data_IF_260616888359
#
_entry.id   IF_260616888359
#
_cell.length_a   1.000
_cell.length_b   1.000
_cell.length_c   1.000
_cell.angle_alpha   90.00
_cell.angle_beta   90.00
_cell.angle_gamma   90.00
#
_symmetry.space_group_name_H-M   'P 1'
#
loop_
_entity.id
_entity.type
_entity.pdbx_description
1 polymer ?
#
# COMPACT_ATOMS: atom_id res chain seq x y z
N UNK A 1 4.99 6.14 24.71
CA UNK A 1 4.86 4.73 23.66
C UNK A 1 4.80 4.17 22.57
N UNK A 2 4.75 5.55 21.90
CA UNK A 2 5.01 5.45 20.03
C UNK A 2 6.48 5.41 19.81
N UNK A 3 7.72 5.23 20.71
CA UNK A 3 9.16 4.83 20.36
C UNK A 3 9.00 3.56 20.61
N UNK A 4 8.02 2.89 21.29
CA UNK A 4 8.54 1.26 21.76
C UNK A 4 7.91 0.50 20.35
N UNK A 5 6.77 1.22 19.86
CA UNK A 5 6.45 0.89 18.29
C UNK A 5 7.62 0.89 16.98
N UNK A 6 8.27 1.85 17.40
CA UNK A 6 9.08 2.16 16.36
C UNK A 6 9.47 3.77 15.91
N UNK A 7 8.19 4.83 16.14
CA UNK A 7 8.08 6.19 15.66
C UNK A 7 9.49 7.05 16.73
N UNK A 8 9.99 8.09 15.65
CA UNK A 8 10.84 8.92 16.44
C UNK A 8 9.86 9.97 17.16
N UNK A 9 9.96 10.07 18.51
CA UNK A 9 8.64 11.10 19.37
C UNK A 9 9.51 12.24 18.76
N UNK A 10 10.37 12.92 18.14
CA UNK A 10 10.81 13.85 18.01
C UNK A 10 10.34 14.63 16.53
N UNK A 11 10.02 13.78 15.80
CA UNK A 11 9.52 13.97 14.81
C UNK A 11 7.21 14.30 13.92
N UNK A 12 7.02 13.82 15.33
CA UNK A 12 5.94 13.63 15.65
C UNK A 12 5.36 15.29 16.74
N UNK A 13 4.23 15.86 16.01
CA UNK A 13 3.64 16.75 17.07
C UNK A 13 2.78 16.06 17.57
N UNK A 14 2.94 16.91 19.26
CA UNK A 14 1.94 16.86 20.16
C UNK A 14 1.17 17.72 20.46
N UNK A 15 -0.20 17.79 19.77
CA UNK A 15 -1.13 18.91 19.95
C UNK A 15 -2.30 18.51 21.22
N UNK A 16 -2.33 19.09 22.36
CA UNK A 16 -3.10 19.33 23.27
C UNK A 16 -4.71 19.53 22.63
N UNK A 17 -5.89 19.27 22.66
CA UNK A 17 -7.34 19.59 21.65
C UNK A 17 -8.23 19.17 22.54
N UNK A 18 -9.40 20.07 22.03
CA UNK A 18 -10.79 19.00 22.94
C UNK A 18 -11.61 19.34 21.32
N UNK A 19 -12.25 18.19 21.00
CA UNK A 19 -12.80 17.91 19.81
C UNK A 19 -14.01 18.19 20.22
N UNK A 20 -14.75 18.11 21.32
CA UNK A 20 -16.11 18.66 21.00
C UNK A 20 -15.88 20.40 21.35
N UNK A 21 -14.80 21.01 22.13
CA UNK A 21 -15.15 22.47 22.15
C UNK A 21 -14.29 22.41 21.08
N UNK A 22 -13.85 22.51 20.22
CA UNK A 22 -12.71 23.11 18.84
C UNK A 22 -11.09 23.89 19.36
N UNK A 23 -10.86 23.51 21.09
CA UNK A 23 -10.14 24.03 21.22
C UNK A 23 -8.70 23.43 20.48
N UNK A 24 -7.96 24.00 20.03
CA UNK A 24 -6.96 23.97 19.41
C UNK A 24 -7.49 23.26 18.23
N UNK A 25 -8.15 23.12 17.41
CA UNK A 25 -8.68 22.79 16.51
C UNK A 25 -7.80 23.01 15.35
N UNK A 26 -8.42 24.30 14.95
CA UNK A 26 -8.12 25.38 13.95
C UNK A 26 -7.92 26.61 14.19
N UNK A 27 -7.89 26.84 15.75
CA UNK A 27 -7.36 28.13 16.18
C UNK A 27 -6.82 28.32 17.54
N UNK A 28 -5.86 28.97 17.78
CA UNK A 28 -5.18 28.84 19.25
C UNK A 28 -6.35 28.75 20.61
N UNK A 29 -6.61 27.64 20.99
CA UNK A 29 -7.29 28.11 22.75
C UNK A 29 -6.78 28.79 23.62
N UNK A 30 -7.67 29.75 23.87
CA UNK A 30 -7.09 30.64 25.51
C UNK A 30 -7.53 29.69 26.70
N UNK A 31 -7.94 28.61 26.69
CA UNK A 31 -8.38 27.75 27.97
C UNK A 31 -6.76 27.07 28.12
N UNK A 32 -5.95 27.58 27.24
CA UNK A 32 -4.46 26.90 27.28
C UNK A 32 -3.60 27.75 27.72
N UNK A 33 -3.32 28.61 28.33
CA UNK A 33 -1.90 29.74 28.04
C UNK A 33 -1.01 29.31 28.45
N UNK A 34 -0.48 27.86 29.05
CA UNK A 34 0.79 27.29 29.37
C UNK A 34 1.49 26.37 28.12
N UNK A 35 0.29 26.21 26.81
CA UNK A 35 1.29 25.79 25.76
C UNK A 35 1.50 27.04 25.04
N UNK A 36 2.33 26.31 24.48
CA UNK A 36 3.57 27.44 23.61
C UNK A 36 3.30 26.83 21.95
N UNK A 37 2.58 26.05 21.58
CA UNK A 37 2.98 25.67 20.44
C UNK A 37 3.80 23.81 20.39
N UNK A 38 3.54 23.20 19.47
CA UNK A 38 4.00 22.01 19.67
C UNK A 38 5.24 21.80 18.26
N UNK A 39 6.53 21.33 18.29
CA UNK A 39 7.55 20.96 17.61
C UNK A 39 7.58 20.07 16.79
N UNK A 40 8.11 19.60 15.63
CA UNK A 40 8.85 18.52 15.16
C UNK A 40 10.00 18.91 14.15
N UNK A 41 10.79 17.77 14.71
CA UNK A 41 12.08 17.51 13.70
C UNK A 41 11.85 16.98 12.62
N UNK A 42 12.04 17.58 11.48
CA UNK A 42 12.21 17.09 9.17
C UNK A 42 13.50 16.88 9.19
N UNK A 43 13.99 16.66 8.15
CA UNK A 43 14.49 17.08 7.08
C UNK A 43 15.62 18.18 7.12
N UNK A 44 14.11 18.86 6.86
CA UNK A 44 14.66 20.20 6.06
C UNK A 44 15.07 21.39 7.37
N UNK A 45 14.86 20.93 8.57
CA UNK A 45 14.67 21.46 10.04
C UNK A 45 13.08 21.40 11.00
N UNK A 46 13.31 22.10 11.91
CA UNK A 46 12.05 22.20 12.74
C UNK A 46 11.36 23.17 12.74
N UNK A 47 10.07 22.72 12.41
CA UNK A 47 8.83 23.07 12.15
C UNK A 47 7.57 23.17 13.46
N UNK A 48 7.19 24.45 13.87
CA UNK A 48 6.64 24.97 14.75
C UNK A 48 5.09 25.16 14.66
N UNK A 49 3.81 24.60 15.29
CA UNK A 49 2.71 25.45 15.13
C UNK A 49 2.16 25.59 16.40
N UNK A 50 0.58 25.57 16.30
CA UNK A 50 -0.26 25.60 17.35
C UNK A 50 -1.14 24.69 17.83
N UNK A 51 -1.92 24.32 16.69
CA UNK A 51 -3.05 24.08 16.38
C UNK A 51 -3.04 22.60 15.39
N UNK A 52 -4.03 22.04 15.67
CA UNK A 52 -4.36 20.28 14.98
C UNK A 52 -4.34 20.40 13.12
N UNK A 53 -5.13 21.75 12.56
CA UNK A 53 -5.04 22.31 11.49
C UNK A 53 -3.03 22.56 11.18
N UNK A 54 -2.49 23.38 11.70
CA UNK A 54 -1.06 23.43 11.61
C UNK A 54 -0.17 22.37 11.60
N UNK A 55 -0.64 21.62 11.88
CA UNK A 55 0.15 19.82 12.22
C UNK A 55 -0.11 19.14 11.08
N UNK A 56 -1.35 19.02 10.79
CA UNK A 56 -1.49 18.30 9.92
C UNK A 56 -1.20 19.25 8.36
N UNK A 57 -1.46 20.76 8.14
CA UNK A 57 -0.90 21.11 7.37
C UNK A 57 0.99 21.01 7.40
N UNK A 58 0.99 20.97 7.93
CA UNK A 58 2.73 20.54 7.90
C UNK A 58 3.44 19.09 7.79
N UNK A 59 2.27 18.29 7.54
CA UNK A 59 2.64 17.34 6.85
C UNK A 59 3.53 17.13 5.32
N UNK A 60 4.61 16.72 5.02
CA UNK A 60 5.31 16.77 4.40
C UNK A 60 4.53 15.93 3.32
N UNK A 61 4.38 16.48 2.29
CA UNK A 61 4.08 15.54 0.79
C UNK A 61 4.92 14.23 0.38
N UNK A 62 4.02 13.28 0.29
CA UNK A 62 4.94 12.35 -0.45
C UNK A 62 4.87 12.43 -1.42
N UNK A 63 6.22 11.62 -1.82
CA UNK A 63 6.66 11.77 -3.36
C UNK A 63 5.89 10.78 -4.23
N UNK A 64 5.58 11.19 -5.10
CA UNK A 64 4.76 10.41 -5.95
C UNK A 64 5.34 10.15 -6.98
N UNK A 65 5.42 8.97 -7.00
CA UNK A 65 6.23 7.98 -7.36
C UNK A 65 5.73 8.19 -9.27
N UNK A 66 6.00 8.29 -9.82
CA UNK A 66 5.09 8.72 -11.25
C UNK A 66 6.18 8.25 -12.44
N UNK A 67 7.98 8.71 -12.26
CA UNK A 67 9.06 8.31 -12.63
C UNK A 67 8.96 6.18 -12.59
N UNK A 68 8.40 5.77 -11.81
CA UNK A 68 8.56 4.32 -11.95
C UNK A 68 7.24 3.53 -12.22
N UNK A 69 7.66 2.18 -13.34
CA UNK A 69 6.91 1.79 -13.91
C UNK A 69 5.29 1.42 -13.00
N UNK A 70 4.73 1.39 -14.45
CA UNK A 70 2.90 1.44 -13.71
C UNK A 70 2.91 0.08 -12.99
N UNK A 71 1.99 0.11 -11.91
CA UNK A 71 1.19 -0.30 -11.21
C UNK A 71 0.00 0.15 -10.51
N UNK A 72 -1.09 -0.91 -11.11
CA UNK A 72 -2.51 -0.37 -10.83
C UNK A 72 -3.21 -1.56 -10.71
N UNK A 73 -3.48 -1.89 -9.25
CA UNK A 73 -4.61 -2.47 -8.25
C UNK A 73 -5.31 -2.70 -9.17
N UNK A 74 -6.50 -3.61 -9.56
CA UNK A 74 -7.53 -3.50 -9.71
C UNK A 74 -8.77 -3.74 -8.50
N UNK A 75 -9.34 -2.56 -8.33
CA UNK A 75 -10.68 -2.68 -6.86
C UNK A 75 -12.14 -3.33 -7.97
N UNK A 76 -12.26 -3.09 -9.03
CA UNK A 76 -13.74 -3.68 -9.57
C UNK A 76 -13.59 -3.76 -11.18
N UNK A 77 -14.56 -4.32 -11.99
CA UNK A 77 -14.13 -4.50 -13.35
C UNK A 77 -15.77 -4.83 -13.51
N UNK A 78 -16.16 -3.53 -14.50
CA UNK A 78 -17.66 -3.39 -15.22
C UNK A 78 -17.88 -3.54 -16.72
N UNK A 79 -18.41 -3.93 -17.13
CA UNK A 79 -19.36 -3.90 -18.81
C UNK A 79 -19.99 -2.95 -18.94
N UNK A 80 -19.27 -2.10 -19.05
CA UNK A 80 -20.53 -1.09 -20.11
C UNK A 80 -20.95 -1.20 -21.34
N UNK A 81 -22.43 -0.85 -21.03
CA UNK A 81 -23.09 -0.90 -22.95
C UNK A 81 -22.44 -0.06 -23.56
N UNK A 82 -21.96 -0.07 -24.55
CA UNK A 82 -21.49 0.95 -25.75
C UNK A 82 -19.83 0.63 -26.02
N UNK A 83 -19.45 0.95 -24.26
CA UNK A 83 -18.01 1.26 -23.64
C UNK A 83 -17.20 -0.19 -23.82
N UNK A 84 -17.53 -1.40 -23.73
CA UNK A 84 -16.96 -2.17 -23.33
C UNK A 84 -16.50 -2.93 -21.72
N UNK A 85 -15.48 -3.44 -21.56
CA UNK A 85 -15.06 -3.42 -20.04
C UNK A 85 -14.30 -2.54 -19.59
N UNK A 86 -14.59 -1.94 -18.93
CA UNK A 86 -14.38 -0.57 -17.38
C UNK A 86 -13.34 -1.80 -16.42
N UNK A 87 -11.87 -1.77 -15.86
CA UNK A 87 -11.51 -1.97 -14.83
C UNK A 87 -11.23 -0.77 -14.25
N UNK A 88 -10.95 -0.50 -12.78
CA UNK A 88 -10.83 0.66 -12.06
C UNK A 88 -10.10 -0.09 -11.13
N UNK A 89 -9.20 1.05 -10.63
CA UNK A 89 -8.47 1.37 -9.24
C UNK A 89 -7.45 2.71 -9.08
N UNK A 90 -6.92 2.43 -8.11
CA UNK A 90 -5.47 3.11 -7.98
C UNK A 90 -4.55 2.83 -8.44
N UNK A 91 -4.03 4.29 -8.96
CA UNK A 91 -2.41 4.57 -9.71
C UNK A 91 -1.71 4.06 -8.21
N UNK A 92 -0.64 2.95 -8.09
CA UNK A 92 -0.08 3.07 -6.94
C UNK A 92 1.52 4.01 -7.77
N UNK A 93 1.96 3.18 -8.89
CA UNK A 93 3.54 3.61 -9.61
C UNK A 93 3.04 4.03 -11.08
N UNK A 94 3.95 4.90 -11.38
CA UNK A 94 3.81 5.00 -13.31
C UNK A 94 2.43 6.05 -13.30
N UNK A 95 2.58 6.06 -14.67
CA UNK A 95 1.27 6.64 -15.36
C UNK A 95 0.60 5.75 -16.00
N UNK A 96 -1.01 6.05 -16.09
CA UNK A 96 -2.02 5.39 -17.25
C UNK A 96 -2.36 6.54 -18.26
N UNK A 97 -2.06 6.34 -19.30
CA UNK A 97 -2.68 7.21 -20.69
C UNK A 97 -3.36 6.49 -21.54
N UNK A 98 -3.86 7.19 -22.44
CA UNK A 98 -4.69 6.30 -23.61
C UNK A 98 -3.62 6.16 -24.51
N UNK A 99 -3.79 4.99 -25.15
CA UNK A 99 -2.66 4.50 -26.47
C UNK A 99 -1.87 3.74 -25.96
N UNK A 100 -1.54 3.36 -24.47
CA UNK A 100 -0.53 2.64 -23.59
C UNK A 100 -0.96 1.12 -23.83
N UNK A 101 -0.09 0.18 -24.16
CA UNK A 101 -0.11 -1.38 -24.30
C UNK A 101 -0.06 -1.72 -22.90
N UNK A 102 -0.82 -2.61 -21.89
CA UNK A 102 -0.42 -2.40 -21.14
C UNK A 102 -1.14 -3.72 -20.56
N UNK A 103 -0.57 -4.81 -19.34
CA UNK A 103 -0.49 -6.26 -19.28
C UNK A 103 -1.30 -6.22 -17.70
N UNK A 104 -2.05 -7.45 -17.68
CA UNK A 104 -2.69 -7.41 -16.38
C UNK A 104 -2.07 -8.93 -15.68
N UNK A 105 -1.44 -8.80 -14.88
CA UNK A 105 -0.89 -9.99 -13.83
C UNK A 105 -1.86 -10.25 -13.05
N UNK A 106 -2.14 -11.67 -12.45
CA UNK A 106 -1.15 -12.80 -12.81
C UNK A 106 -1.30 -13.53 -14.02
N UNK A 107 -2.61 -12.79 -15.05
CA UNK A 107 -2.93 -13.68 -16.39
C UNK A 107 -2.32 -13.06 -17.53
N UNK A 108 -1.47 -12.44 -17.54
CA UNK A 108 -0.81 -11.96 -18.47
C UNK A 108 -1.08 -11.19 -20.39
N UNK A 109 -2.56 -11.19 -19.52
CA UNK A 109 -3.48 -10.52 -20.59
C UNK A 109 -2.67 -9.03 -20.95
N UNK A 110 -2.61 -9.11 -22.71
CA UNK A 110 -1.96 -7.33 -23.10
C UNK A 110 -3.19 -6.82 -23.56
N UNK A 111 -3.50 -5.57 -23.39
CA UNK A 111 -4.34 -4.68 -24.64
C UNK A 111 -4.21 -3.23 -24.37
N UNK A 112 -4.73 -2.26 -25.35
CA UNK A 112 -4.35 -1.55 -25.53
C UNK A 112 -5.61 0.00 -24.59
N UNK A 113 -5.49 0.45 -23.98
CA UNK A 113 -6.13 1.68 -23.11
C UNK A 113 -6.37 2.46 -23.55
N UNK A 114 -8.02 2.52 -24.21
CA UNK A 114 -8.53 3.63 -25.17
C UNK A 114 -8.85 4.63 -24.35
N UNK A 115 -9.41 5.02 -23.57
CA UNK A 115 -9.36 5.85 -22.28
C UNK A 115 -9.42 5.99 -20.71
N UNK A 116 -9.03 7.07 -20.26
CA UNK A 116 -9.13 7.12 -18.99
C UNK A 116 -9.80 8.02 -18.06
N UNK A 117 -10.61 7.54 -17.23
CA UNK A 117 -11.54 8.44 -16.55
C UNK A 117 -11.16 8.57 -15.52
N UNK A 118 -11.89 9.65 -14.59
CA UNK A 118 -11.61 10.26 -12.83
C UNK A 118 -13.22 10.89 -12.63
N UNK A 119 -13.86 10.46 -11.89
CA UNK A 119 -15.73 11.34 -11.36
C UNK A 119 -16.17 11.60 -12.74
N UNK A 120 -16.11 10.97 -13.69
CA UNK A 120 -16.92 10.87 -15.46
C UNK A 120 -16.38 11.98 -16.13
N UNK A 121 -14.86 12.57 -15.41
CA UNK A 121 -14.07 13.05 -17.08
C UNK A 121 -13.18 12.42 -17.17
N UNK A 122 -12.80 12.77 -18.92
CA UNK A 122 -11.71 11.84 -19.23
C UNK A 122 -10.39 12.77 -18.87
N UNK A 123 -9.80 11.82 -18.79
CA UNK A 123 -8.13 12.60 -18.17
C UNK A 123 -7.23 12.07 -19.35
N UNK A 124 -6.38 12.77 -19.50
CA UNK A 124 -5.32 12.82 -20.45
C UNK A 124 -3.83 11.74 -20.01
N UNK A 125 -3.87 11.87 -18.61
CA UNK A 125 -3.33 10.51 -17.63
C UNK A 125 -3.64 10.57 -16.48
N UNK A 126 -3.46 9.22 -15.84
CA UNK A 126 -4.13 9.25 -14.59
C UNK A 126 -2.66 8.98 -13.93
N UNK A 127 -2.43 10.01 -12.73
CA UNK A 127 -1.17 9.93 -11.84
C UNK A 127 -1.21 8.97 -10.57
N UNK A 128 0.09 8.62 -9.75
CA UNK A 128 -0.15 8.01 -8.54
C UNK A 128 -0.82 8.80 -7.72
N UNK A 129 -1.68 8.08 -6.81
CA UNK A 129 -2.96 8.28 -6.23
C UNK A 129 -4.10 8.37 -6.75
N UNK A 130 -4.75 8.70 -7.79
CA UNK A 130 -6.26 8.53 -8.60
C UNK A 130 -6.32 7.63 -9.00
N UNK A 131 -7.92 7.55 -8.33
CA UNK A 131 -8.85 6.30 -8.66
C UNK A 131 -9.40 6.70 -9.85
N UNK A 132 -9.11 5.73 -11.25
CA UNK A 132 -9.46 5.56 -12.69
C UNK A 132 -9.92 4.34 -12.99
N UNK A 133 -11.16 4.95 -13.43
CA UNK A 133 -11.72 3.88 -14.68
C UNK A 133 -10.83 3.93 -15.75
N UNK A 134 -10.69 3.04 -16.71
CA UNK A 134 -9.93 3.27 -18.03
C UNK A 134 -10.52 2.11 -18.78
N UNK A 135 -11.04 2.32 -20.09
CA UNK A 135 -11.49 1.44 -21.04
C UNK A 135 -10.48 0.48 -21.77
N UNK A 136 -10.66 -0.69 -21.63
CA UNK A 136 -9.79 -1.77 -22.60
C UNK A 136 -10.46 -2.82 -23.55
N UNK A 137 -9.64 -2.57 -24.52
CA UNK A 137 -10.53 -3.96 -26.19
C UNK A 137 -9.86 -5.32 -26.01
N UNK A 138 -11.20 -5.96 -26.68
CA UNK A 138 -10.79 -7.64 -26.84
C UNK A 138 -10.38 -8.03 -24.94
N UNK A 139 -10.68 -7.58 -24.12
CA UNK A 139 -11.32 -7.78 -22.61
C UNK A 139 -11.94 -8.73 -22.15
N UNK A 140 -12.11 -9.42 -21.85
CA UNK A 140 -13.28 -10.02 -21.25
C UNK A 140 -13.51 -9.46 -19.50
N UNK A 141 -14.70 -9.05 -19.03
CA UNK A 141 -15.16 -9.09 -17.39
C UNK A 141 -14.96 -10.53 -16.76
N UNK A 142 -14.45 -11.59 -17.17
CA UNK A 142 -14.06 -12.52 -16.51
C UNK A 142 -12.67 -12.97 -16.59
N UNK A 143 -12.24 -12.24 -17.70
CA UNK A 143 -10.51 -12.67 -17.57
C UNK A 143 -10.01 -11.79 -17.06
N UNK A 144 -10.35 -10.59 -16.71
CA UNK A 144 -9.64 -9.88 -15.41
C UNK A 144 -11.10 -9.63 -14.12
N UNK A 145 -10.25 -9.32 -12.36
CA UNK A 145 -10.92 -9.45 -11.78
C UNK A 145 -10.23 -8.45 -11.01
N UNK A 146 -10.83 -7.99 -9.34
CA UNK A 146 -9.95 -7.37 -8.41
C UNK A 146 -9.07 -8.20 -8.21
N UNK A 147 -7.86 -7.63 -7.57
CA UNK A 147 -6.84 -8.05 -7.13
C UNK A 147 -5.69 -8.37 -8.11
N UNK A 148 -6.20 -8.46 -9.59
CA UNK A 148 -4.83 -8.14 -10.46
C UNK A 148 -4.47 -7.04 -10.65
N UNK A 149 -3.24 -6.96 -10.90
CA UNK A 149 -2.51 -5.74 -11.05
C UNK A 149 -2.10 -5.37 -12.73
N UNK A 150 -2.76 -4.13 -12.82
CA UNK A 150 -2.24 -3.51 -14.13
C UNK A 150 -0.84 -2.97 -14.43
N UNK A 151 -0.27 -3.38 -15.22
CA UNK A 151 0.75 -2.83 -15.70
C UNK A 151 1.49 -2.22 -17.03
N UNK A 152 2.28 -0.96 -17.34
CA UNK A 152 2.98 -1.20 -18.63
C UNK A 152 3.46 -2.49 -19.49
N UNK A 153 3.23 -2.54 -20.86
CA UNK A 153 3.76 -3.93 -20.89
C UNK A 153 5.00 -3.86 -21.97
N UNK A 154 5.65 -2.28 -21.99
CA UNK A 154 6.88 -2.00 -22.44
C UNK A 154 8.10 -1.91 -21.70
N UNK A 155 7.41 -1.55 -20.17
CA UNK A 155 8.51 -0.90 -19.15
C UNK A 155 7.83 -1.86 -17.78
N UNK A 156 8.77 -2.49 -17.44
CA UNK A 156 8.74 -3.40 -16.45
C UNK A 156 7.59 -4.16 -16.16
N UNK A 157 6.96 -5.36 -16.81
CA UNK A 157 5.20 -5.61 -16.62
C UNK A 157 5.45 -6.16 -15.48
N UNK A 158 4.00 -5.95 -14.69
CA UNK A 158 3.91 -7.37 -13.47
C UNK A 158 3.65 -8.35 -14.07
N UNK A 159 4.15 -9.52 -12.76
CA UNK A 159 3.90 -10.69 -13.20
C UNK A 159 3.56 -12.08 -11.81
N UNK A 160 2.85 -12.85 -12.39
CA UNK A 160 2.55 -14.01 -11.13
C UNK A 160 3.53 -14.38 -10.46
N UNK A 161 3.62 -14.26 -9.10
CA UNK A 161 4.57 -14.33 -8.04
C UNK A 161 4.10 -16.15 -8.02
N UNK A 162 5.30 -16.78 -8.43
CA UNK A 162 4.98 -18.40 -7.80
C UNK A 162 5.30 -18.69 -6.36
N UNK A 163 5.95 -17.87 -5.65
CA UNK A 163 6.09 -17.68 -4.31
C UNK A 163 7.29 -16.19 -3.86
N UNK A 164 6.81 -15.46 -2.47
CA UNK A 164 7.74 -14.65 -2.53
C UNK A 164 8.15 -15.10 -0.90
N UNK A 165 9.23 -14.03 -0.72
CA UNK A 165 9.71 -13.97 1.05
C UNK A 165 9.81 -13.15 1.47
N UNK A 166 8.68 -12.49 2.70
CA UNK A 166 8.16 -11.64 3.19
C UNK A 166 8.87 -11.78 5.13
N UNK A 167 9.20 -10.12 5.60
CA UNK A 167 9.22 -10.48 6.78
C UNK A 167 7.84 -10.16 7.51
N UNK A 168 7.71 -11.31 8.25
CA UNK A 168 6.49 -11.06 9.00
C UNK A 168 6.90 -10.36 10.51
N UNK A 169 5.90 -9.91 10.88
CA UNK A 169 5.40 -9.37 12.49
C UNK A 169 4.33 -10.30 12.90
N UNK A 170 4.54 -11.54 14.11
CA UNK A 170 3.35 -11.98 14.93
C UNK A 170 2.78 -11.00 15.68
N UNK A 171 1.22 -10.33 15.12
CA UNK A 171 0.59 -10.00 16.08
C UNK A 171 -0.05 -10.74 17.24
N UNK A 172 -0.85 -10.29 17.88
CA UNK A 172 -1.53 -11.10 19.09
C UNK A 172 -2.47 -12.31 18.00
N UNK A 173 -1.89 -13.71 18.63
CA UNK A 173 -2.23 -14.68 18.36
C UNK A 173 -2.48 -15.88 19.47
N UNK A 174 -3.61 -16.58 19.53
CA UNK A 174 -3.33 -17.78 21.00
C UNK A 174 -2.79 -18.75 20.67
N UNK A 175 -2.02 -19.25 19.57
CA UNK A 175 -1.10 -20.38 19.07
C UNK A 175 0.28 -20.06 18.80
N UNK A 176 0.74 -20.64 18.45
CA UNK A 176 1.88 -21.46 17.39
C UNK A 176 2.03 -21.63 15.97
N UNK A 177 2.82 -20.63 14.97
CA UNK A 177 2.41 -20.59 13.92
C UNK A 177 3.85 -21.24 13.14
N UNK A 178 3.56 -22.81 12.91
CA UNK A 178 4.27 -23.67 12.00
C UNK A 178 4.60 -23.70 10.15
N UNK A 179 5.71 -24.24 9.70
CA UNK A 179 5.42 -24.68 8.45
C UNK A 179 4.00 -24.70 7.99
N UNK A 180 3.61 -25.13 6.86
CA UNK A 180 2.20 -25.08 6.49
C UNK A 180 0.75 -24.20 6.84
N UNK A 181 1.22 -23.40 7.29
CA UNK A 181 -0.06 -22.71 8.35
C UNK A 181 -0.40 -21.85 6.84
N UNK A 182 -1.26 -21.50 6.55
CA UNK A 182 -2.03 -21.22 5.34
C UNK A 182 -3.62 -20.06 5.34
N UNK A 183 -2.90 -18.73 5.98
CA UNK A 183 -3.76 -17.49 6.45
C UNK A 183 -4.37 -16.85 5.16
N UNK A 184 -5.09 -16.46 4.98
CA UNK A 184 -5.37 -15.20 3.88
C UNK A 184 -4.89 -13.98 4.03
N UNK A 185 -4.17 -14.03 2.97
CA UNK A 185 -3.25 -12.24 3.10
C UNK A 185 -4.07 -11.36 1.97
N UNK A 186 -4.52 -10.68 2.72
CA UNK A 186 -4.71 -9.06 2.22
C UNK A 186 -3.31 -8.49 1.47
N UNK A 187 -3.56 -7.79 0.19
CA UNK A 187 -2.08 -7.06 -0.55
C UNK A 187 -2.90 -6.47 -1.48
N UNK A 188 -2.55 -5.17 -1.45
CA UNK A 188 -3.19 -3.85 -2.13
C UNK A 188 -4.73 -4.69 -2.39
N UNK A 189 -5.49 -5.18 -3.61
CA UNK A 189 -6.82 -5.33 -3.76
C UNK A 189 -6.57 -6.55 -3.75
N UNK A 190 -5.96 -7.73 -3.60
CA UNK A 190 -5.81 -9.33 -3.26
C UNK A 190 -6.11 -9.73 -1.88
N UNK A 191 -6.99 -10.57 -1.72
CA UNK A 191 -7.39 -11.56 -1.07
C UNK A 191 -7.37 -12.75 -1.34
N UNK A 192 -6.16 -13.48 -0.87
CA UNK A 192 -5.48 -15.00 -1.63
C UNK A 192 -4.91 -15.94 -0.66
N UNK A 193 -5.31 -16.69 0.36
CA UNK A 193 -4.60 -17.83 0.66
C UNK A 193 -3.03 -17.89 0.61
N UNK A 194 -2.23 -17.88 1.62
CA UNK A 194 -0.96 -18.09 0.41
C UNK A 194 -0.24 -18.89 2.38
N UNK A 195 0.31 -20.00 1.36
CA UNK A 195 0.85 -21.16 3.04
C UNK A 195 2.67 -20.73 2.64
N UNK A 196 2.64 -20.68 4.38
CA UNK A 196 4.22 -20.55 4.67
C UNK A 196 4.80 -21.95 4.80
N UNK A 197 5.23 -21.66 3.41
CA UNK A 197 5.86 -22.41 2.78
C UNK A 197 7.23 -23.03 3.93
N UNK A 198 7.65 -22.24 4.30
CA UNK A 198 8.83 -22.10 5.07
C UNK A 198 9.30 -20.88 6.27
N UNK A 199 9.47 -21.45 7.36
CA UNK A 199 9.74 -20.50 7.93
C UNK A 199 11.88 -20.28 8.11
N UNK A 200 12.09 -19.12 7.57
CA UNK A 200 13.27 -19.46 6.66
C UNK A 200 14.25 -18.69 8.58
N UNK A 201 14.32 -17.51 8.77
CA UNK A 201 15.09 -16.94 9.77
C UNK A 201 13.97 -16.04 10.63
N UNK A 202 14.22 -16.27 11.96
CA UNK A 202 13.67 -15.53 13.04
C UNK A 202 14.20 -14.58 13.53
N UNK A 203 13.99 -13.58 13.48
CA UNK A 203 15.05 -11.67 13.88
C UNK A 203 14.37 -11.23 15.10
N UNK A 204 15.29 -10.69 15.29
CA UNK A 204 14.86 -9.43 16.54
C UNK A 204 14.27 -8.08 15.27
N UNK A 205 13.16 -7.78 15.70
CA UNK A 205 12.04 -6.82 15.11
C UNK A 205 12.81 -5.29 14.70
N UNK A 206 13.44 -5.06 15.83
CA UNK A 206 13.78 -3.85 15.88
C UNK A 206 15.91 -3.80 14.86
N UNK A 207 16.28 -4.36 15.15
CA UNK A 207 17.89 -4.93 14.87
C UNK A 207 18.01 -5.12 13.82
N UNK A 208 16.69 -6.13 13.08
CA UNK A 208 16.55 -7.18 12.13
C UNK A 208 17.80 -8.02 12.06
N UNK A 209 18.63 -8.49 13.34
CA UNK A 209 19.78 -9.30 13.84
C UNK A 209 18.71 -10.75 13.86
N UNK A 210 19.44 -11.56 12.83
CA UNK A 210 19.20 -12.89 13.45
C UNK A 210 19.50 -13.58 14.57
N UNK A 211 18.04 -14.44 15.12
CA UNK A 211 18.32 -14.89 16.45
C UNK A 211 17.94 -16.31 16.09
N UNK A 212 17.40 -16.86 15.11
CA UNK A 212 17.14 -18.83 14.73
C UNK A 212 17.27 -18.38 13.46
N UNK A 213 17.98 -19.81 13.15
CA UNK A 213 17.42 -20.42 11.82
C UNK A 213 16.60 -21.31 11.18
N UNK A 214 15.52 -21.62 10.76
CA UNK A 214 14.98 -22.68 10.56
C UNK A 214 14.03 -23.01 11.85
N UNK A 215 13.17 -21.94 12.18
CA UNK A 215 12.41 -22.01 13.75
C UNK A 215 11.64 -22.99 13.23
N UNK A 216 11.10 -23.90 14.34
CA UNK A 216 10.06 -24.69 13.84
C UNK A 216 8.95 -24.13 14.08
N UNK A 217 8.63 -22.82 14.86
CA UNK A 217 7.14 -22.48 15.37
C UNK A 217 7.58 -20.69 15.86
N UNK A 218 6.50 -20.23 15.56
CA UNK A 218 6.89 -18.81 15.36
C UNK A 218 5.87 -18.55 16.46
N UNK A 219 5.10 -17.44 17.15
CA UNK A 219 4.57 -16.62 17.92
C UNK A 219 4.40 -15.39 18.15
N UNK A 220 2.89 -15.10 18.70
CA UNK A 220 3.32 -13.29 19.43
C UNK A 220 4.37 -12.59 19.41
N UNK A 221 4.83 -11.53 18.73
CA UNK A 221 5.67 -10.93 19.13
C UNK A 221 7.37 -11.29 18.21
N UNK A 222 7.29 -12.43 17.68
CA UNK A 222 8.49 -12.28 16.98
C UNK A 222 8.48 -11.82 15.45
N UNK A 223 9.42 -11.86 14.74
CA UNK A 223 9.53 -11.20 13.87
C UNK A 223 10.40 -12.36 12.98
N UNK A 224 10.24 -12.75 11.66
CA UNK A 224 10.75 -13.99 10.90
C UNK A 224 10.69 -13.65 9.63
N UNK A 225 11.71 -13.98 9.01
CA UNK A 225 11.51 -14.14 7.42
C UNK A 225 11.16 -15.33 7.09
N UNK A 226 9.67 -15.44 5.54
CA UNK A 226 9.00 -16.50 5.89
C UNK A 226 8.98 -16.56 4.03
N UNK A 227 9.05 -17.67 3.56
CA UNK A 227 9.14 -18.14 2.41
C UNK A 227 7.50 -18.46 2.17
N UNK A 228 6.48 -17.55 1.34
CA UNK A 228 5.07 -17.90 1.22
C UNK A 228 4.71 -18.23 -0.38
N UNK A 229 3.91 -19.12 -0.26
CA UNK A 229 3.37 -19.97 -1.89
C UNK A 229 1.73 -19.49 -1.80
N UNK A 230 1.30 -18.53 -2.86
CA UNK A 230 0.16 -18.38 -3.09
C UNK A 230 -0.65 -19.79 -3.45
N UNK A 231 -2.09 -19.64 -3.04
CA UNK A 231 -2.82 -20.68 -3.53
C UNK A 231 -3.37 -20.80 -4.81
N UNK A 232 -3.54 -19.24 -5.24
CA UNK A 232 -4.22 -18.85 -6.53
C UNK A 232 -2.78 -17.88 -7.27
N UNK A 233 -2.50 -17.46 -8.43
CA UNK A 233 -2.30 -17.14 -9.26
C UNK A 233 -2.40 -15.15 -8.04
N UNK A 234 -1.26 -14.65 -7.80
CA UNK A 234 -0.83 -13.60 -7.22
C UNK A 234 -0.04 -13.07 -7.92
N UNK A 235 -0.39 -11.62 -7.50
CA UNK A 235 1.22 -10.36 -8.25
C UNK A 235 0.76 -9.88 -6.94
N UNK A 236 2.28 -9.61 -6.88
CA UNK A 236 3.21 -8.95 -5.56
C UNK A 236 4.70 -8.50 -5.94
N UNK A 237 4.83 -7.61 -5.36
CA UNK A 237 6.04 -7.14 -5.71
C UNK A 237 7.14 -6.83 -4.48
N UNK A 238 8.52 -6.28 -4.57
CA UNK A 238 9.40 -5.95 -3.57
C UNK A 238 8.90 -4.75 -2.83
N UNK A 239 8.90 -4.56 -1.59
CA UNK A 239 8.64 -3.42 -0.45
C UNK A 239 9.58 -1.92 -1.17
N UNK A 240 10.87 -2.19 -1.34
CA UNK A 240 11.77 -1.83 -1.65
C UNK A 240 11.65 -1.31 -3.47
N UNK A 241 11.19 -1.44 -4.19
CA UNK A 241 10.67 -1.44 -5.37
C UNK A 241 10.12 0.02 -5.98
#
# INVERSE_FOLDING_TARGET
FIKKVGYVPKTVPFVPISGWNGDNMLEDSPNMPWYKGWTKETKAGVIKGKTLLDAIDAIEPPSRPSDKPLRLPLQDVYKIGGIGTVPVGRVETGVIKAGMIVTFAPGGMTTEVKSVEMHHEQLERGLPGDNVGFNVKNVSVKDVRRGFVCSDSKNDPAKEAASFTAQVIILNHPGQIGAGYAPVLDCHTAHIACKFAELIEKMDRRSGKSLEKSPKFIKSGDSCIVKMVPSKGMCVESYNE
#
